data_IF_048421138506
#
_entry.id   IF_048421138506
#
_cell.length_a   1.000
_cell.length_b   1.000
_cell.length_c   1.000
_cell.angle_alpha   90.00
_cell.angle_beta   90.00
_cell.angle_gamma   90.00
#
_symmetry.space_group_name_H-M   'P 1'
#
loop_
_entity.id
_entity.type
_entity.pdbx_description
1 polymer ?
#
# COMPACT_ATOMS: atom_id res chain seq x y z
N UNK A 1 2.33 3.27 -31.60
CA UNK A 1 2.82 3.95 -30.47
C UNK A 1 3.90 3.55 -29.54
N UNK A 2 5.29 3.52 -29.51
CA UNK A 2 6.34 2.99 -28.80
C UNK A 2 5.33 2.61 -27.60
N UNK A 3 5.51 1.37 -26.85
CA UNK A 3 5.32 1.27 -25.08
C UNK A 3 6.67 1.73 -24.42
N UNK A 4 6.27 2.64 -23.73
CA UNK A 4 7.17 3.34 -22.68
C UNK A 4 7.18 3.27 -21.35
N UNK A 5 8.05 1.84 -20.77
CA UNK A 5 7.69 2.15 -19.32
C UNK A 5 8.44 3.75 -18.58
N UNK A 6 7.73 3.94 -17.35
CA UNK A 6 8.46 5.40 -16.54
C UNK A 6 9.09 4.63 -15.41
N UNK A 7 10.89 4.99 -15.26
CA UNK A 7 11.56 4.46 -14.07
C UNK A 7 12.12 5.25 -13.68
N UNK A 8 12.25 5.05 -12.55
CA UNK A 8 12.88 6.74 -11.84
C UNK A 8 13.90 5.64 -10.77
N UNK A 9 15.30 6.39 -10.66
CA UNK A 9 16.10 5.25 -10.26
C UNK A 9 17.01 6.75 -9.30
N UNK A 10 17.35 6.47 -8.33
CA UNK A 10 18.23 7.66 -7.33
C UNK A 10 19.00 6.61 -6.32
N UNK A 11 19.29 5.63 -5.98
CA UNK A 11 19.53 4.03 -5.36
C UNK A 11 20.75 3.59 -6.40
N UNK A 12 21.16 4.35 -7.87
CA UNK A 12 21.78 3.61 -8.58
C UNK A 12 21.13 2.04 -9.28
N UNK A 13 20.04 1.81 -8.44
CA UNK A 13 19.27 0.86 -9.19
C UNK A 13 18.55 1.36 -10.64
N UNK A 14 18.32 0.57 -11.86
CA UNK A 14 17.60 0.84 -12.74
C UNK A 14 16.13 1.28 -12.69
N UNK A 15 15.58 0.91 -11.50
CA UNK A 15 14.28 0.47 -11.14
C UNK A 15 13.70 0.65 -9.81
N UNK A 16 14.18 1.99 -9.04
CA UNK A 16 13.85 2.42 -7.29
C UNK A 16 12.28 2.35 -7.69
N UNK A 17 11.87 2.93 -8.76
CA UNK A 17 10.12 2.63 -8.79
C UNK A 17 9.89 2.27 -10.52
N UNK A 18 8.85 1.47 -10.90
CA UNK A 18 9.06 1.49 -12.01
C UNK A 18 7.13 0.87 -12.26
N UNK A 19 7.17 2.13 -13.34
CA UNK A 19 5.61 2.10 -14.01
C UNK A 19 5.54 1.40 -15.32
N UNK A 20 5.16 -0.19 -15.57
CA UNK A 20 4.44 -0.95 -16.23
C UNK A 20 4.19 -0.62 -17.67
N UNK A 21 3.79 -1.09 -18.92
CA UNK A 21 2.86 -0.78 -19.73
C UNK A 21 2.02 -1.36 -19.34
N UNK A 22 1.54 -2.03 -18.58
CA UNK A 22 0.30 -2.67 -17.58
C UNK A 22 -0.17 -1.60 -16.90
N UNK A 23 0.22 -0.49 -16.40
CA UNK A 23 0.06 -0.14 -15.53
C UNK A 23 0.32 -0.51 -14.27
N UNK A 24 1.31 -1.17 -13.83
CA UNK A 24 1.42 -1.77 -12.74
C UNK A 24 2.72 -1.09 -12.01
N UNK A 25 2.40 -0.93 -10.66
CA UNK A 25 3.98 -0.11 -10.20
C UNK A 25 4.40 -0.88 -9.47
N UNK A 26 5.60 -1.36 -9.49
CA UNK A 26 6.78 -1.90 -9.08
C UNK A 26 8.02 -0.84 -8.36
N UNK A 27 8.17 -1.27 -7.04
CA UNK A 27 9.69 -0.55 -5.93
C UNK A 27 10.16 -1.53 -6.01
N UNK A 28 11.26 -1.38 -6.11
CA UNK A 28 12.15 -2.27 -6.06
C UNK A 28 12.39 -3.55 -7.10
N UNK A 29 11.52 -3.37 -8.09
CA UNK A 29 11.48 -4.37 -8.95
C UNK A 29 11.36 -4.23 -9.97
N UNK A 30 11.33 -4.69 -11.43
CA UNK A 30 11.47 -4.78 -12.63
C UNK A 30 10.54 -5.18 -13.13
N UNK A 31 9.59 -6.37 -12.75
CA UNK A 31 8.54 -7.00 -12.84
C UNK A 31 7.58 -7.55 -12.06
N UNK A 32 6.74 -6.09 -11.66
CA UNK A 32 5.87 -6.40 -11.31
C UNK A 32 4.32 -7.36 -11.47
N UNK A 33 4.03 -8.03 -11.04
CA UNK A 33 3.22 -8.84 -10.88
C UNK A 33 1.72 -8.53 -10.65
N UNK A 34 1.22 -7.33 -9.82
CA UNK A 34 0.12 -6.96 -9.28
C UNK A 34 0.57 -5.55 -9.53
N UNK A 35 -0.90 -5.12 -9.22
CA UNK A 35 -0.93 -3.01 -9.76
C UNK A 35 -0.08 -2.61 -8.72
N UNK A 36 0.25 -2.66 -7.63
CA UNK A 36 1.13 -2.94 -7.03
C UNK A 36 1.99 -3.91 -6.51
N UNK A 37 3.15 -3.79 -6.60
CA UNK A 37 4.10 -4.88 -6.32
C UNK A 37 5.75 -4.34 -5.79
N UNK A 38 5.68 -4.29 -4.46
CA UNK A 38 6.68 -3.86 -3.72
C UNK A 38 7.78 -4.81 -3.30
N UNK A 39 8.84 -4.68 -3.95
CA UNK A 39 9.84 -6.20 -3.87
C UNK A 39 11.11 -5.00 -2.05
N UNK A 40 10.09 -5.18 -0.79
CA UNK A 40 10.78 -5.17 0.20
C UNK A 40 10.17 -6.50 1.53
N UNK A 41 10.93 -6.21 2.87
CA UNK A 41 10.23 -7.38 3.80
C UNK A 41 9.25 -6.37 4.93
N UNK A 42 8.96 -4.98 4.67
CA UNK A 42 8.11 -3.97 5.06
C UNK A 42 7.39 -2.99 4.38
N UNK A 43 5.99 -2.61 4.04
CA UNK A 43 5.43 -1.64 4.02
C UNK A 43 4.94 -0.66 4.80
N UNK A 44 5.39 0.57 4.97
CA UNK A 44 5.48 1.29 6.52
C UNK A 44 4.63 2.53 5.97
N UNK A 45 3.19 2.65 6.83
CA UNK A 45 2.35 3.25 7.21
C UNK A 45 2.74 4.19 8.07
N UNK A 46 3.22 5.91 8.31
CA UNK A 46 3.72 6.51 8.93
C UNK A 46 3.30 7.07 9.71
N UNK A 47 1.90 7.33 9.38
CA UNK A 47 0.84 8.26 10.58
C UNK A 47 0.16 7.03 11.40
N UNK A 48 -0.18 6.93 12.78
CA UNK A 48 -0.86 5.86 12.89
C UNK A 48 -2.79 6.48 12.88
N UNK A 49 -3.42 5.94 13.05
CA UNK A 49 -4.95 6.53 12.81
C UNK A 49 -5.62 5.59 13.39
N UNK A 50 -6.62 6.27 14.45
CA UNK A 50 -7.81 5.43 14.78
C UNK A 50 -9.29 5.54 13.92
N UNK A 51 -9.79 5.08 13.29
CA UNK A 51 -11.74 5.76 13.41
C UNK A 51 -12.01 6.22 14.24
N UNK A 52 -13.02 6.64 14.66
CA UNK A 52 -13.52 7.35 15.56
C UNK A 52 -14.44 6.58 15.74
N UNK A 53 -14.78 5.66 15.01
CA UNK A 53 -16.40 4.57 15.66
C UNK A 53 -15.77 3.57 13.96
N UNK A 54 -16.83 2.74 14.83
CA UNK A 54 -17.16 1.51 13.19
C UNK A 54 -17.63 2.02 11.99
N UNK A 55 -18.43 2.85 12.14
CA UNK A 55 -19.54 3.96 11.19
C UNK A 55 -18.64 5.14 10.64
N UNK A 56 -17.17 5.68 11.07
CA UNK A 56 -16.37 6.84 10.47
C UNK A 56 -16.31 6.68 9.10
N UNK A 57 -16.05 8.11 8.66
CA UNK A 57 -15.81 8.26 7.11
C UNK A 57 -14.60 7.20 6.56
N UNK A 58 -14.77 6.42 5.45
CA UNK A 58 -13.54 5.94 5.21
C UNK A 58 -14.35 5.00 3.86
N UNK A 59 -13.41 5.21 2.78
CA UNK A 59 -13.21 4.30 1.54
C UNK A 59 -12.71 2.77 1.66
N UNK A 60 -13.33 1.92 0.92
CA UNK A 60 -13.42 0.11 0.77
C UNK A 60 -11.83 0.04 0.40
N UNK A 61 -11.10 -0.54 1.51
CA UNK A 61 -9.94 -0.57 1.12
C UNK A 61 -9.30 -0.08 1.72
N UNK A 62 -9.12 1.50 2.34
CA UNK A 62 -8.53 1.94 3.21
C UNK A 62 -8.19 1.13 4.70
N UNK A 63 -6.83 1.16 4.56
CA UNK A 63 -6.05 0.08 5.88
C UNK A 63 -5.21 1.17 6.87
N UNK A 64 -5.73 1.23 7.87
CA UNK A 64 -4.99 1.86 9.37
C UNK A 64 -4.50 1.40 10.24
N UNK A 65 -3.87 2.21 11.40
CA UNK A 65 -3.22 1.40 12.28
C UNK A 65 -3.08 2.39 13.90
N UNK A 66 -3.42 1.77 14.56
CA UNK A 66 -2.79 2.23 16.09
C UNK A 66 -2.20 1.01 16.53
N UNK A 67 -1.81 1.43 18.03
CA UNK A 67 -0.53 0.40 18.98
C UNK A 67 -1.39 -0.78 19.47
N UNK A 68 -2.85 -1.09 19.32
CA UNK A 68 -3.46 -1.87 19.27
C UNK A 68 -4.13 -2.67 18.33
N UNK A 69 -4.58 -2.11 17.38
CA UNK A 69 -5.43 -2.61 16.08
C UNK A 69 -5.09 -2.49 14.70
N UNK A 70 -4.89 -2.95 13.80
CA UNK A 70 -5.66 -2.69 12.25
C UNK A 70 -6.94 -2.89 12.18
N UNK A 71 -7.18 -1.95 11.37
CA UNK A 71 -8.17 -1.29 10.95
C UNK A 71 -8.13 -1.36 9.49
N UNK A 72 -9.11 -1.88 8.74
CA UNK A 72 -9.52 -1.91 7.32
C UNK A 72 -11.22 -1.29 7.03
N UNK A 73 -11.06 -0.72 6.14
CA UNK A 73 -12.41 -0.36 6.01
C UNK A 73 -13.03 -1.07 4.77
N UNK A 74 -14.24 -1.90 4.46
CA UNK A 74 -14.55 -2.99 4.01
C UNK A 74 -15.81 -2.63 2.73
N UNK A 75 -16.64 -1.46 3.41
CA UNK A 75 -17.30 -0.55 2.30
C UNK A 75 -17.26 1.11 2.90
N UNK A 76 -18.16 1.43 2.23
CA UNK A 76 -18.50 2.61 2.53
C UNK A 76 -18.51 2.81 4.40
N UNK A 77 -18.06 4.00 4.54
CA UNK A 77 -18.04 4.34 6.01
C UNK A 77 -18.33 2.54 7.07
N UNK A 78 -17.77 2.05 6.92
CA UNK A 78 -17.86 0.23 7.12
C UNK A 78 -16.32 0.03 7.82
N UNK A 79 -15.75 -0.15 9.07
CA UNK A 79 -14.52 -0.07 9.66
C UNK A 79 -14.44 -1.99 10.11
N UNK A 80 -13.64 -2.47 10.13
CA UNK A 80 -13.39 -3.90 10.67
C UNK A 80 -11.80 -3.78 11.51
N UNK A 81 -11.72 -4.36 12.52
CA UNK A 81 -9.87 -4.31 13.13
C UNK A 81 -10.15 -5.73 13.15
N UNK A 82 -8.68 -6.13 13.35
CA UNK A 82 -7.93 -7.18 14.20
C UNK A 82 -6.85 -6.69 15.02
N UNK A 83 -6.89 -7.44 15.95
CA UNK A 83 -6.45 -7.18 17.28
C UNK A 83 -4.90 -7.25 17.50
N UNK A 84 -4.09 -6.67 17.97
CA UNK A 84 -2.54 -6.92 17.70
C UNK A 84 -2.09 -7.93 19.32
N UNK A 85 -1.27 -8.37 19.01
CA UNK A 85 -0.29 -8.68 20.33
C UNK A 85 1.36 -8.56 19.97
N UNK A 86 1.91 -9.03 21.39
CA UNK A 86 3.14 -8.83 21.61
C UNK A 86 3.37 -10.35 21.56
N UNK A 87 4.56 -10.38 20.62
CA UNK A 87 4.87 -11.59 20.45
C UNK A 87 6.11 -11.83 21.31
#
# INVERSE_FOLDING_TARGET
MESSTLSLATSGRTDDIRISIDGNVGIGTTSPTAKLDADSDTIRLRSSRTPASASAPGNAGDICWDANYIYICIAADTWKRAALSSW
#
